data_IF_913294445176
#
_entry.id   IF_913294445176
#
_cell.length_a   1.000
_cell.length_b   1.000
_cell.length_c   1.000
_cell.angle_alpha   90.00
_cell.angle_beta   90.00
_cell.angle_gamma   90.00
#
_symmetry.space_group_name_H-M   'P 1'
#
loop_
_entity.id
_entity.type
_entity.pdbx_description
1 polymer ?
#
# COMPACT_ATOMS: atom_id res chain seq x y z
N UNK A 1 -77.50 -25.49 48.43
CA UNK A 1 -77.26 -26.93 48.58
C UNK A 1 -76.19 -27.30 48.11
N UNK A 2 -75.24 -27.65 49.07
CA UNK A 2 -74.15 -29.21 48.87
C UNK A 2 -73.40 -29.16 47.31
N UNK A 3 -71.82 -29.13 47.51
CA UNK A 3 -70.94 -29.81 48.67
C UNK A 3 -69.51 -30.12 47.58
N UNK A 4 -68.98 -29.74 47.85
CA UNK A 4 -67.42 -29.92 48.35
C UNK A 4 -66.53 -30.35 47.37
N UNK A 5 -65.21 -29.36 47.68
CA UNK A 5 -64.21 -29.92 48.95
C UNK A 5 -63.42 -31.07 48.14
N UNK A 6 -62.12 -30.21 47.38
CA UNK A 6 -61.22 -31.79 47.88
C UNK A 6 -60.12 -30.61 47.61
N UNK A 7 -59.02 -30.90 48.26
CA UNK A 7 -57.40 -30.30 48.55
C UNK A 7 -57.00 -31.77 47.69
N UNK A 8 -55.82 -30.83 46.63
CA UNK A 8 -54.67 -31.78 46.40
C UNK A 8 -53.67 -30.98 46.74
N UNK A 9 -53.00 -31.85 47.30
CA UNK A 9 -51.22 -31.22 47.82
C UNK A 9 -50.29 -31.06 46.73
N UNK A 10 -49.29 -30.04 46.95
CA UNK A 10 -47.90 -29.26 46.63
C UNK A 10 -47.18 -30.55 46.00
N UNK A 11 -46.88 -30.59 44.77
CA UNK A 11 -45.47 -31.49 44.85
C UNK A 11 -44.94 -30.11 43.84
N UNK A 12 -43.53 -29.28 44.84
CA UNK A 12 -42.97 -28.84 43.92
C UNK A 12 -41.54 -29.61 43.29
N UNK A 13 -41.84 -30.06 41.77
CA UNK A 13 -40.87 -30.66 41.16
C UNK A 13 -39.94 -29.62 40.37
N UNK A 14 -39.41 -29.10 41.39
CA UNK A 14 -37.96 -28.05 40.30
C UNK A 14 -37.28 -28.52 39.42
N UNK A 15 -37.91 -27.97 38.18
CA UNK A 15 -37.00 -28.56 36.76
C UNK A 15 -35.98 -27.50 36.50
N UNK A 16 -34.39 -27.90 36.89
CA UNK A 16 -33.38 -27.34 37.09
C UNK A 16 -33.00 -27.53 35.12
N UNK A 17 -33.54 -26.92 34.43
CA UNK A 17 -33.27 -26.38 33.10
C UNK A 17 -31.53 -26.36 33.05
N UNK A 18 -30.93 -27.13 32.87
CA UNK A 18 -29.33 -27.35 32.32
C UNK A 18 -29.61 -26.81 30.51
N UNK A 19 -29.59 -25.11 30.72
CA UNK A 19 -28.98 -24.50 29.09
C UNK A 19 -28.08 -24.87 29.04
N UNK A 20 -27.53 -26.18 28.28
CA UNK A 20 -26.69 -26.34 27.29
C UNK A 20 -26.61 -25.30 26.11
N UNK A 21 -26.42 -23.98 25.79
CA UNK A 21 -26.06 -23.03 25.09
C UNK A 21 -25.49 -24.14 23.76
N UNK A 22 -26.24 -25.17 23.12
CA UNK A 22 -25.70 -25.82 21.49
C UNK A 22 -25.25 -24.60 21.32
N UNK A 23 -24.59 -23.68 20.86
CA UNK A 23 -24.21 -23.02 19.32
C UNK A 23 -24.73 -23.79 18.37
N UNK A 24 -25.90 -23.66 17.81
CA UNK A 24 -25.58 -24.78 16.56
C UNK A 24 -24.61 -23.84 15.21
N UNK A 25 -23.75 -24.41 15.43
CA UNK A 25 -22.60 -23.90 14.12
C UNK A 25 -24.09 -24.32 12.92
N UNK A 26 -24.20 -23.63 12.25
CA UNK A 26 -24.77 -23.65 10.59
C UNK A 26 -24.67 -24.58 9.86
N UNK A 27 -25.35 -26.31 9.84
CA UNK A 27 -24.38 -27.02 8.74
C UNK A 27 -24.71 -26.08 7.55
N UNK A 28 -23.24 -26.39 7.00
CA UNK A 28 -23.64 -25.53 5.72
C UNK A 28 -23.33 -26.60 4.41
N UNK A 29 -23.05 -27.73 4.86
CA UNK A 29 -23.07 -28.87 3.89
C UNK A 29 -21.60 -29.23 3.57
N UNK A 30 -20.79 -28.43 4.03
CA UNK A 30 -19.35 -28.61 3.53
C UNK A 30 -18.74 -29.74 4.30
N UNK A 31 -17.48 -30.07 3.61
CA UNK A 31 -16.84 -31.74 3.86
C UNK A 31 -15.74 -30.96 5.05
N UNK A 32 -15.28 -31.45 6.64
CA UNK A 32 -14.41 -31.31 7.31
C UNK A 32 -13.16 -31.02 6.69
N UNK A 33 -12.95 -30.07 6.74
CA UNK A 33 -11.49 -29.54 6.68
C UNK A 33 -11.65 -28.68 4.98
N UNK A 34 -12.86 -28.20 4.20
CA UNK A 34 -13.07 -27.37 3.26
C UNK A 34 -13.19 -25.97 3.83
N UNK A 35 -12.81 -24.97 2.82
CA UNK A 35 -12.82 -23.72 2.83
C UNK A 35 -14.31 -23.55 2.93
N UNK A 36 -14.44 -21.85 3.48
CA UNK A 36 -15.72 -21.37 3.09
C UNK A 36 -16.34 -21.02 1.70
N UNK A 37 -16.85 -20.84 1.21
CA UNK A 37 -17.08 -20.15 -0.16
C UNK A 37 -17.64 -18.70 -0.18
N UNK A 38 -16.46 -17.70 -0.68
CA UNK A 38 -16.76 -16.97 -0.35
C UNK A 38 -15.84 -16.00 -2.05
N UNK A 39 -15.96 -14.86 -2.07
CA UNK A 39 -15.78 -13.83 -3.43
C UNK A 39 -15.39 -12.63 -2.51
N UNK A 40 -14.21 -12.21 -2.58
CA UNK A 40 -13.78 -10.88 -1.93
C UNK A 40 -12.88 -10.27 -3.13
N UNK A 41 -13.53 -8.66 -2.76
CA UNK A 41 -12.81 -7.67 -4.14
C UNK A 41 -11.28 -7.35 -3.11
N UNK A 42 -10.44 -7.12 -3.96
CA UNK A 42 -9.52 -5.93 -3.99
C UNK A 42 -9.22 -5.20 -5.01
N UNK A 43 -8.58 -3.98 -4.43
CA UNK A 43 -8.62 -2.69 -5.26
C UNK A 43 -7.03 -2.51 -5.31
N UNK A 44 -6.68 -2.23 -6.38
CA UNK A 44 -5.27 -1.59 -6.13
C UNK A 44 -5.17 -0.18 -7.27
N UNK A 45 -4.21 0.64 -6.99
CA UNK A 45 -3.89 2.24 -7.42
C UNK A 45 -3.16 1.93 -8.80
N UNK A 46 -2.00 1.07 -8.72
CA UNK A 46 -1.93 1.12 -10.70
C UNK A 46 -2.74 0.04 -11.47
N UNK A 47 -1.63 0.42 -12.83
CA UNK A 47 -2.13 -0.21 -14.08
C UNK A 47 -2.38 -1.66 -13.85
N UNK A 48 -3.14 -2.20 -14.27
CA UNK A 48 -2.99 -4.51 -15.05
C UNK A 48 -1.81 -4.24 -15.04
N UNK A 49 -0.43 -3.71 -15.50
CA UNK A 49 0.83 -4.21 -15.85
C UNK A 49 1.58 -3.72 -14.01
N UNK A 50 1.78 -3.32 -13.73
CA UNK A 50 1.77 -2.39 -12.39
C UNK A 50 2.24 -3.49 -10.93
N UNK A 51 3.39 -3.10 -10.80
CA UNK A 51 3.86 -3.86 -9.14
C UNK A 51 2.89 -4.71 -8.49
N UNK A 52 1.82 -3.68 -7.97
CA UNK A 52 0.45 -3.71 -6.89
C UNK A 52 -0.62 -4.83 -7.91
N UNK A 53 -0.37 -4.02 -8.88
CA UNK A 53 -1.63 -5.30 -9.60
C UNK A 53 -1.15 -6.83 -9.92
N UNK A 54 0.28 -6.61 -10.46
CA UNK A 54 0.90 -8.32 -9.93
C UNK A 54 0.80 -8.67 -8.83
N UNK A 55 0.90 -8.14 -7.84
CA UNK A 55 0.82 -8.60 -6.53
C UNK A 55 0.05 -9.11 -6.28
N UNK A 56 -1.29 -8.32 -6.43
CA UNK A 56 -2.33 -8.67 -5.93
C UNK A 56 -3.25 -10.16 -7.10
N UNK A 57 -2.75 -10.04 -8.50
CA UNK A 57 -3.41 -11.08 -9.28
C UNK A 57 -2.50 -12.10 -8.68
N UNK A 58 -1.26 -12.39 -8.60
CA UNK A 58 -0.63 -13.84 -8.13
C UNK A 58 -0.71 -13.98 -6.51
N UNK A 59 -1.05 -12.88 -5.71
CA UNK A 59 -2.04 -13.49 -4.34
C UNK A 59 -3.56 -14.26 -4.73
N UNK A 60 -4.45 -13.50 -5.59
CA UNK A 60 -5.42 -14.49 -5.96
C UNK A 60 -5.83 -15.83 -6.21
N UNK A 61 -4.00 -15.80 -7.45
CA UNK A 61 -3.98 -16.78 -7.39
C UNK A 61 -3.93 -17.96 -6.75
N UNK A 62 -2.87 -17.75 -5.76
CA UNK A 62 -2.48 -18.31 -4.68
C UNK A 62 -3.46 -19.16 -4.20
N UNK A 63 -4.78 -18.02 -3.31
CA UNK A 63 -5.79 -18.41 -2.64
C UNK A 63 -6.68 -19.34 -3.75
N UNK A 64 -6.89 -19.06 -4.65
CA UNK A 64 -7.97 -19.60 -5.56
C UNK A 64 -7.51 -21.62 -5.70
N UNK A 65 -6.11 -21.51 -5.70
CA UNK A 65 -5.83 -22.75 -5.83
C UNK A 65 -5.15 -23.43 -4.73
N UNK A 66 -4.84 -22.97 -3.77
CA UNK A 66 -4.40 -23.43 -2.38
C UNK A 66 -6.56 -23.86 -1.47
N UNK A 67 -7.09 -22.86 -1.84
CA UNK A 67 -8.70 -23.30 -1.42
C UNK A 67 -9.34 -24.42 -1.85
N UNK A 68 -8.84 -24.80 -3.27
CA UNK A 68 -9.30 -25.45 -4.48
C UNK A 68 -11.02 -24.82 -5.11
N UNK A 69 -10.51 -23.36 -5.20
CA UNK A 69 -11.31 -22.60 -5.88
C UNK A 69 -12.42 -22.28 -5.01
N UNK A 70 -12.38 -22.51 -3.46
CA UNK A 70 -13.63 -22.27 -2.53
C UNK A 70 -13.85 -20.50 -2.02
N UNK A 71 -12.47 -19.98 -1.84
CA UNK A 71 -11.96 -18.87 -2.10
C UNK A 71 -11.61 -17.70 -3.36
N UNK A 72 -12.28 -16.95 -3.86
CA UNK A 72 -11.77 -16.19 -4.76
C UNK A 72 -11.38 -14.91 -4.47
N UNK A 73 -10.26 -14.12 -5.23
CA UNK A 73 -10.62 -12.64 -5.22
C UNK A 73 -10.82 -12.02 -6.36
N UNK A 74 -11.21 -11.65 -6.49
CA UNK A 74 -11.74 -10.07 -7.86
C UNK A 74 -10.84 -9.29 -7.66
N UNK A 75 -9.65 -9.15 -8.35
CA UNK A 75 -8.71 -7.34 -8.52
C UNK A 75 -8.86 -6.60 -9.43
N UNK A 76 -8.82 -5.80 -9.34
CA UNK A 76 -9.67 -4.12 -9.71
C UNK A 76 -8.36 -2.93 -10.08
N UNK A 77 -7.43 -3.16 -10.51
CA UNK A 77 -6.69 -2.08 -11.49
C UNK A 77 -7.05 -0.60 -11.43
N UNK A 78 -6.59 0.18 -11.29
CA UNK A 78 -6.73 1.72 -11.41
C UNK A 78 -7.74 2.32 -10.46
N UNK A 79 -8.23 2.15 -9.33
CA UNK A 79 -8.97 2.44 -8.60
C UNK A 79 -10.17 2.44 -9.33
N UNK A 80 -10.11 1.66 -10.21
CA UNK A 80 -11.67 1.40 -11.23
C UNK A 80 -13.21 0.97 -10.26
N UNK A 81 -13.13 0.56 -9.17
CA UNK A 81 -14.25 0.66 -7.69
C UNK A 81 -14.16 1.79 -7.19
N UNK A 82 -12.99 3.05 -7.50
CA UNK A 82 -13.24 4.17 -7.25
C UNK A 82 -13.22 5.17 -8.25
N UNK A 83 -13.61 5.01 -9.72
CA UNK A 83 -13.28 5.36 -10.56
C UNK A 83 -12.17 6.39 -10.80
N UNK A 84 -11.10 6.27 -10.86
CA UNK A 84 -9.50 6.28 -10.88
C UNK A 84 -9.06 7.35 -10.00
N UNK A 85 -10.19 7.41 -8.76
CA UNK A 85 -9.97 8.36 -6.72
C UNK A 85 -9.32 7.56 -6.07
N UNK A 86 -7.74 7.48 -5.93
CA UNK A 86 -7.29 7.03 -4.82
C UNK A 86 -7.64 7.36 -3.54
N UNK A 87 -8.02 8.38 -3.53
CA UNK A 87 -8.43 9.04 -2.08
C UNK A 87 -9.93 8.18 -1.59
N UNK A 88 -11.06 8.33 -2.76
CA UNK A 88 -12.10 7.50 -2.60
C UNK A 88 -11.99 5.49 -2.14
N UNK A 89 -11.30 5.36 -3.23
CA UNK A 89 -10.89 3.97 -3.27
C UNK A 89 -10.16 3.66 -1.71
N UNK A 90 -9.39 4.57 -0.98
CA UNK A 90 -9.20 4.22 0.44
C UNK A 90 -10.18 4.49 1.58
N UNK A 91 -11.53 5.49 1.18
CA UNK A 91 -12.21 5.45 1.69
C UNK A 91 -13.29 4.05 1.53
N UNK A 92 -13.46 3.38 0.81
CA UNK A 92 -13.50 2.08 0.49
C UNK A 92 -13.60 0.89 0.91
N UNK A 93 -12.14 1.06 1.20
CA UNK A 93 -11.58 -0.17 1.90
C UNK A 93 -12.12 0.09 3.67
N UNK A 94 -11.46 0.92 3.99
CA UNK A 94 -11.81 1.91 5.33
C UNK A 94 -13.45 1.40 5.63
N UNK A 95 -14.26 1.69 4.95
CA UNK A 95 -16.02 1.57 5.05
C UNK A 95 -16.28 0.22 5.13
N UNK A 96 -15.41 -0.75 4.58
CA UNK A 96 -15.54 -2.71 3.87
C UNK A 96 -16.60 -2.22 2.83
N UNK A 97 -17.21 -1.60 1.77
CA UNK A 97 -16.83 -1.60 0.61
C UNK A 97 -16.12 -2.25 -0.73
N UNK A 98 -15.06 -2.18 0.02
CA UNK A 98 -13.95 -3.34 -0.69
C UNK A 98 -14.09 -4.07 0.10
N UNK A 99 -12.95 -5.23 0.24
CA UNK A 99 -12.37 -5.90 1.27
C UNK A 99 -11.08 -6.17 1.27
N UNK A 100 -10.06 -5.66 0.16
CA UNK A 100 -8.85 -6.17 0.77
C UNK A 100 -8.67 -5.00 -0.47
N UNK A 101 -6.84 -4.47 -0.21
CA UNK A 101 -6.68 -3.53 -0.99
C UNK A 101 -5.06 -3.76 -0.96
N UNK A 102 -3.93 -3.31 -1.80
CA UNK A 102 -2.58 -2.77 -1.82
C UNK A 102 -2.56 -0.97 -2.13
N UNK A 103 -2.22 -0.37 -1.49
CA UNK A 103 -1.90 1.40 -1.45
C UNK A 103 -0.75 1.29 -1.41
N UNK A 104 0.30 2.32 -1.85
CA UNK A 104 1.10 3.07 -1.02
C UNK A 104 0.84 3.90 -0.15
N UNK A 105 2.04 3.45 0.90
CA UNK A 105 1.89 4.55 1.99
C UNK A 105 1.87 6.01 2.29
N UNK A 106 2.44 6.58 0.79
CA UNK A 106 1.85 8.22 0.26
C UNK A 106 0.56 8.36 0.21
N UNK A 107 0.21 7.17 -0.23
CA UNK A 107 -0.95 7.20 -1.05
C UNK A 107 -2.28 7.11 -0.02
N UNK A 108 -2.07 6.51 1.15
CA UNK A 108 -2.78 6.53 2.42
C UNK A 108 -2.84 7.69 3.61
N UNK A 109 -1.56 8.26 3.29
CA UNK A 109 -1.38 9.47 4.24
C UNK A 109 -2.98 10.11 4.12
N UNK A 110 -3.75 10.17 3.21
CA UNK A 110 -5.08 10.82 2.82
C UNK A 110 -6.03 10.58 4.67
N UNK A 111 -5.66 8.88 5.08
CA UNK A 111 -6.18 8.59 6.23
C UNK A 111 -5.73 8.91 7.35
N UNK A 112 -4.36 8.56 7.55
CA UNK A 112 -3.36 8.92 8.39
C UNK A 112 -2.00 9.39 7.66
N UNK A 113 -1.80 10.54 8.20
CA UNK A 113 -0.91 11.36 7.62
C UNK A 113 0.80 11.44 8.30
N UNK A 114 0.78 9.66 8.86
CA UNK A 114 1.74 9.70 9.32
C UNK A 114 2.82 8.18 8.77
N UNK A 115 1.52 7.62 7.65
CA UNK A 115 1.84 6.16 7.39
C UNK A 115 3.11 6.41 6.55
N UNK A 116 3.10 7.70 6.15
CA UNK A 116 4.26 8.14 4.60
C UNK A 116 5.87 8.19 5.47
N UNK A 117 5.98 7.91 6.84
CA UNK A 117 7.15 8.12 7.36
C UNK A 117 8.68 7.14 6.83
N UNK A 118 8.13 5.89 5.92
CA UNK A 118 9.65 5.57 5.53
C UNK A 118 9.85 6.34 3.77
N UNK A 119 9.21 7.16 3.85
CA UNK A 119 9.07 8.11 2.55
C UNK A 119 10.11 9.75 2.71
N UNK A 120 10.65 9.21 4.18
CA UNK A 120 11.33 10.25 3.99
C UNK A 120 12.68 10.12 3.92
N UNK A 121 13.59 11.66 2.82
CA UNK A 121 14.78 11.57 2.17
C UNK A 121 15.52 10.60 2.61
N UNK A 122 16.35 9.43 1.98
CA UNK A 122 17.43 8.91 1.85
C UNK A 122 17.58 8.49 3.30
N UNK A 123 16.72 7.71 3.90
CA UNK A 123 16.87 6.72 5.47
C UNK A 123 17.04 5.44 4.99
N UNK A 124 16.89 5.05 3.94
CA UNK A 124 17.60 3.41 3.55
C UNK A 124 18.69 3.75 2.22
N UNK A 125 19.56 2.98 2.51
CA UNK A 125 20.29 3.48 1.43
C UNK A 125 20.31 1.83 0.57
N UNK A 126 19.49 0.73 0.41
CA UNK A 126 19.34 -0.11 -0.30
C UNK A 126 17.62 -0.64 -0.12
N UNK A 127 17.03 -2.17 -0.97
CA UNK A 127 15.88 -2.28 -0.42
C UNK A 127 16.23 -3.45 0.81
N UNK A 128 17.52 -4.52 1.08
CA UNK A 128 17.72 -4.98 1.78
C UNK A 128 17.62 -4.47 2.94
N UNK A 129 18.10 -3.24 3.89
CA UNK A 129 17.83 -2.33 4.88
C UNK A 129 16.20 -2.14 5.25
N UNK A 130 15.97 -1.20 4.19
CA UNK A 130 14.44 -0.76 3.53
C UNK A 130 13.49 -2.43 4.51
N UNK A 131 13.77 -3.13 3.95
CA UNK A 131 13.26 -4.74 4.44
C UNK A 131 13.47 -5.37 5.52
N UNK A 132 14.83 -5.07 5.92
CA UNK A 132 14.93 -5.60 7.05
C UNK A 132 14.39 -4.81 8.80
N UNK A 133 13.84 -3.06 8.84
CA UNK A 133 13.31 -2.07 9.07
C UNK A 133 11.83 -2.31 9.10
N UNK A 134 11.84 -2.51 8.12
CA UNK A 134 10.31 -2.51 8.00
C UNK A 134 9.38 -4.19 8.33
N UNK A 135 10.27 -5.12 8.47
CA UNK A 135 9.74 -6.54 8.52
C UNK A 135 10.00 -6.61 10.21
N UNK A 136 10.89 -5.82 10.97
CA UNK A 136 11.64 -5.74 11.82
C UNK A 136 10.15 -4.82 12.95
N UNK A 137 10.37 -3.54 13.22
CA UNK A 137 9.50 -2.45 13.87
C UNK A 137 8.56 -2.05 13.13
N UNK A 138 8.87 -1.47 11.66
CA UNK A 138 7.93 -0.92 11.00
C UNK A 138 6.68 -1.36 10.56
N UNK A 139 6.61 -2.73 10.59
CA UNK A 139 4.94 -3.55 10.29
C UNK A 139 4.65 -3.63 11.50
N UNK A 140 5.15 -3.28 12.48
CA UNK A 140 4.21 -3.08 13.82
C UNK A 140 3.79 -1.79 13.76
N UNK A 141 4.58 -0.63 13.35
CA UNK A 141 3.69 1.23 13.39
C UNK A 141 2.86 0.85 12.30
N UNK A 142 3.03 -0.05 10.92
CA UNK A 142 1.93 0.14 10.24
C UNK A 142 0.45 -0.54 10.97
N UNK A 143 0.41 -1.97 11.26
CA UNK A 143 -0.51 -2.06 11.81
C UNK A 143 -1.18 -1.66 12.96
N UNK A 144 -0.62 -1.40 14.15
CA UNK A 144 -0.95 -0.01 14.86
C UNK A 144 -2.07 0.90 14.15
N UNK A 145 -1.28 1.96 13.18
CA UNK A 145 -1.84 2.33 12.58
C UNK A 145 -2.93 2.56 11.63
N UNK A 146 -2.69 1.24 10.61
CA UNK A 146 -3.98 0.67 10.41
C UNK A 146 -5.28 0.64 11.44
N UNK A 147 -5.11 -0.81 11.72
CA UNK A 147 -5.98 -0.56 12.90
C UNK A 147 -6.58 0.19 13.50
N UNK A 148 -6.17 1.63 13.97
CA UNK A 148 -6.85 2.71 14.27
C UNK A 148 -7.55 3.63 13.53
N UNK A 149 -7.62 2.52 11.89
CA UNK A 149 -8.86 3.26 10.44
C UNK A 149 -9.35 2.00 10.40
N UNK A 150 -9.65 0.95 10.79
CA UNK A 150 -10.91 -0.09 10.79
C UNK A 150 -9.96 -0.76 9.61
N UNK A 151 -8.62 -1.08 9.36
CA UNK A 151 -7.91 -1.72 8.39
C UNK A 151 -6.79 -2.31 9.28
N UNK A 152 -6.78 -4.37 8.87
CA UNK A 152 -5.52 -5.07 9.36
C UNK A 152 -4.81 -5.18 7.90
N UNK A 153 -3.34 -5.10 8.57
CA UNK A 153 -2.49 -4.98 8.36
C UNK A 153 -1.62 -6.82 7.80
N UNK A 154 -1.67 -6.73 6.66
CA UNK A 154 -1.39 -8.21 5.87
C UNK A 154 0.25 -8.56 5.24
N UNK A 155 0.59 -7.59 5.22
CA UNK A 155 2.17 -7.08 4.83
C UNK A 155 2.19 -6.24 4.19
N UNK A 156 3.66 -6.04 3.64
CA UNK A 156 4.19 -4.88 2.43
C UNK A 156 4.68 -5.45 1.65
N UNK A 157 4.87 -4.73 0.32
CA UNK A 157 6.19 -5.07 -0.96
C UNK A 157 6.38 -3.87 -1.23
N UNK A 158 7.57 -3.56 -1.98
CA UNK A 158 8.14 -2.65 -2.49
C UNK A 158 7.05 -2.06 -3.60
N UNK A 159 7.19 -0.24 -3.54
CA UNK A 159 6.82 0.29 -4.73
C UNK A 159 7.91 0.89 -5.63
N UNK A 160 9.02 0.96 -4.55
CA UNK A 160 10.34 1.15 -5.23
C UNK A 160 10.98 2.18 -4.60
N UNK A 161 12.56 2.67 -4.91
CA UNK A 161 13.26 3.75 -4.94
C UNK A 161 12.81 4.85 -5.93
N UNK A 162 12.19 5.79 -5.13
CA UNK A 162 11.72 7.09 -6.35
C UNK A 162 12.94 7.71 -7.45
N UNK A 163 12.45 8.17 -8.18
CA UNK A 163 13.29 8.62 -9.36
C UNK A 163 12.80 9.87 -10.05
N UNK A 164 13.25 10.68 -10.57
CA UNK A 164 12.57 11.79 -10.84
C UNK A 164 12.50 11.63 -12.53
N UNK A 165 11.43 11.65 -13.36
CA UNK A 165 11.44 11.74 -15.00
C UNK A 165 10.86 13.24 -15.24
N UNK A 166 11.20 13.88 -16.38
CA UNK A 166 10.91 15.43 -16.48
C UNK A 166 11.29 15.40 -18.66
N UNK A 167 10.40 16.32 -18.95
CA UNK A 167 10.93 16.70 -20.51
C UNK A 167 11.75 17.97 -20.47
N UNK A 168 11.84 18.57 -19.89
CA UNK A 168 12.99 19.52 -20.37
C UNK A 168 14.33 19.55 -20.16
N UNK A 169 15.00 19.15 -19.48
CA UNK A 169 16.51 18.88 -19.11
C UNK A 169 17.08 17.97 -18.43
N UNK A 170 18.03 17.14 -18.41
CA UNK A 170 19.12 16.81 -17.13
C UNK A 170 19.05 17.15 -16.13
N UNK A 171 18.92 16.67 -15.16
CA UNK A 171 18.95 16.99 -13.56
C UNK A 171 20.09 16.36 -13.20
N UNK A 172 21.09 17.67 -12.25
CA UNK A 172 22.18 17.14 -11.59
C UNK A 172 22.38 17.39 -10.83
N UNK A 173 22.07 18.83 -10.74
CA UNK A 173 22.01 19.99 -9.35
C UNK A 173 20.84 20.12 -8.86
N UNK A 174 20.85 20.31 -7.35
CA UNK A 174 19.20 21.15 -6.88
C UNK A 174 18.72 22.41 -7.68
N UNK A 175 19.57 23.32 -8.37
CA UNK A 175 18.99 24.35 -9.44
C UNK A 175 18.49 23.81 -10.57
N UNK A 176 18.88 22.84 -10.99
CA UNK A 176 18.36 22.08 -12.12
C UNK A 176 16.65 21.57 -11.82
N UNK A 177 16.62 21.70 -10.35
CA UNK A 177 14.97 20.91 -9.83
C UNK A 177 13.94 22.46 -10.00
N UNK A 178 14.84 23.76 -9.62
CA UNK A 178 13.79 24.82 -9.37
C UNK A 178 13.56 25.23 -10.90
N UNK A 179 11.75 25.60 -10.53
CA UNK A 179 10.61 25.71 -11.25
C UNK A 179 10.21 24.74 -12.05
N UNK A 180 10.65 23.67 -12.05
CA UNK A 180 10.01 21.94 -12.68
C UNK A 180 8.49 21.76 -11.75
N UNK A 181 8.03 21.58 -12.95
CA UNK A 181 6.50 21.52 -12.65
C UNK A 181 6.51 19.93 -12.24
N UNK A 182 6.46 19.73 -10.94
CA UNK A 182 6.53 17.89 -10.75
C UNK A 182 5.52 17.87 -10.39
N UNK A 183 4.80 16.94 -10.66
CA UNK A 183 3.29 15.88 -10.28
C UNK A 183 4.16 14.84 -8.95
N UNK A 184 3.04 15.32 -7.73
CA UNK A 184 3.72 14.00 -6.41
C UNK A 184 2.84 13.54 -6.10
N UNK A 185 2.68 12.57 -5.59
CA UNK A 185 1.38 12.27 -4.75
C UNK A 185 0.53 13.08 -3.71
N UNK A 186 -0.04 12.87 -3.07
CA UNK A 186 -0.61 13.95 -1.85
C UNK A 186 -0.07 13.82 -0.46
N UNK A 187 1.59 13.30 -0.75
CA UNK A 187 1.93 13.78 0.86
C UNK A 187 2.51 14.62 1.39
N UNK A 188 2.69 14.90 2.01
CA UNK A 188 3.36 16.35 2.85
C UNK A 188 4.95 15.97 2.88
N UNK A 189 5.58 15.18 2.58
CA UNK A 189 6.82 14.02 2.29
C UNK A 189 7.26 14.81 0.40
N UNK A 190 6.84 14.70 -0.36
CA UNK A 190 7.06 14.86 -1.30
C UNK A 190 6.77 16.10 -1.89
N UNK A 191 5.60 16.62 -1.22
CA UNK A 191 5.49 18.37 -1.53
C UNK A 191 6.22 19.24 -1.01
N UNK A 192 6.69 18.61 0.61
CA UNK A 192 7.72 19.45 1.31
C UNK A 192 9.13 19.35 0.44
N UNK A 193 9.22 18.44 -0.20
CA UNK A 193 10.63 17.50 -0.74
C UNK A 193 10.73 18.72 -1.78
N UNK A 194 10.13 18.62 -3.19
CA UNK A 194 10.01 19.20 -4.45
C UNK A 194 9.94 21.00 -3.87
N UNK A 195 9.27 20.99 -3.00
CA UNK A 195 9.23 23.00 -2.47
C UNK A 195 10.69 23.35 -2.12
N UNK A 196 11.29 22.44 -1.10
CA UNK A 196 12.78 22.17 -0.73
C UNK A 196 13.93 22.35 -2.18
N UNK A 197 13.28 22.16 -2.78
CA UNK A 197 14.37 22.36 -3.95
C UNK A 197 14.13 23.53 -5.26
N UNK A 198 12.76 24.24 -4.54
CA UNK A 198 12.40 25.38 -5.50
C UNK A 198 11.62 25.14 -6.68
N UNK A 199 11.44 23.86 -6.83
CA UNK A 199 9.79 22.86 -7.74
C UNK A 199 8.84 23.72 -7.94
N UNK A 200 7.88 23.33 -8.59
CA UNK A 200 6.29 23.56 -8.52
C UNK A 200 5.82 22.15 -8.06
N UNK A 201 5.72 21.51 -7.12
CA UNK A 201 4.88 20.61 -7.01
C UNK A 201 3.30 20.16 -6.90
N UNK A 202 3.14 19.82 -7.67
CA UNK A 202 1.40 19.67 -7.64
C UNK A 202 0.92 18.45 -7.31
N UNK A 203 0.17 18.31 -6.59
CA UNK A 203 -0.84 16.97 -6.08
C UNK A 203 -1.85 16.71 -7.17
N UNK A 204 -1.59 15.33 -7.69
CA UNK A 204 -2.70 15.04 -8.56
C UNK A 204 -2.58 13.36 -8.65
N UNK A 205 -3.89 12.69 -8.98
CA UNK A 205 -4.20 11.23 -9.10
C UNK A 205 -3.43 10.67 -10.35
N UNK A 206 -2.78 9.49 -9.85
CA UNK A 206 -2.00 8.97 -10.89
C UNK A 206 -2.65 8.86 -12.32
N UNK A 207 -3.59 8.17 -12.39
CA UNK A 207 -4.55 8.00 -13.39
C UNK A 207 -4.72 9.42 -14.04
N UNK A 208 -4.60 10.75 -14.00
CA UNK A 208 -3.83 12.04 -14.54
C UNK A 208 -3.01 12.34 -15.15
N UNK A 209 -1.84 11.81 -14.30
CA UNK A 209 -0.33 12.48 -14.89
C UNK A 209 0.02 12.00 -16.12
N UNK A 210 -0.35 11.12 -16.69
CA UNK A 210 0.35 10.86 -18.14
C UNK A 210 -0.24 12.00 -19.02
N UNK A 211 -1.74 12.18 -18.90
CA UNK A 211 -1.88 12.83 -20.02
C UNK A 211 -1.85 14.55 -19.36
N UNK A 212 -1.23 14.75 -18.45
CA UNK A 212 -1.22 16.22 -17.81
C UNK A 212 0.44 16.65 -18.42
N UNK A 213 1.19 15.13 -18.16
CA UNK A 213 2.25 15.65 -18.95
C UNK A 213 2.56 15.99 -20.60
N UNK A 214 1.78 14.82 -21.17
CA UNK A 214 1.78 14.74 -22.76
C UNK A 214 0.79 16.17 -23.26
N UNK A 215 -0.01 16.91 -22.50
CA UNK A 215 -0.66 18.42 -22.71
C UNK A 215 0.33 19.33 -22.26
N UNK A 216 1.83 19.43 -21.34
CA UNK A 216 2.65 20.07 -21.07
C UNK A 216 1.99 21.28 -19.88
N UNK A 217 1.39 20.31 -19.27
CA UNK A 217 0.85 20.97 -18.17
C UNK A 217 1.75 20.92 -16.54
N UNK A 218 2.06 19.83 -16.80
CA UNK A 218 3.31 19.66 -16.26
C UNK A 218 4.93 19.19 -16.72
N UNK A 219 5.95 19.16 -16.20
CA UNK A 219 6.77 18.94 -16.85
C UNK A 219 7.49 17.75 -16.55
N UNK A 220 7.58 17.23 -15.31
CA UNK A 220 7.92 15.55 -14.73
C UNK A 220 6.57 15.36 -13.56
N UNK A 221 7.41 14.04 -13.38
CA UNK A 221 6.60 13.48 -12.35
C UNK A 221 7.96 12.48 -11.62
N UNK A 222 7.95 12.02 -10.45
CA UNK A 222 8.66 10.84 -9.43
C UNK A 222 7.80 10.05 -9.14
N UNK A 223 8.14 8.89 -9.53
CA UNK A 223 8.40 7.42 -9.11
C UNK A 223 8.89 6.07 -9.28
N UNK A 224 8.93 5.02 -8.72
CA UNK A 224 9.76 3.89 -8.97
C UNK A 224 10.20 3.75 -10.33
N UNK A 225 11.04 3.02 -10.47
CA UNK A 225 11.44 2.36 -12.35
C UNK A 225 10.38 1.52 -12.91
N UNK A 226 9.57 0.19 -11.49
CA UNK A 226 8.94 0.09 -12.22
C UNK A 226 7.34 1.07 -12.88
N UNK A 227 6.49 1.59 -11.97
CA UNK A 227 5.41 2.39 -12.16
C UNK A 227 5.96 3.39 -13.12
N UNK A 228 7.04 3.59 -13.99
CA UNK A 228 7.48 4.72 -14.58
C UNK A 228 7.11 4.12 -15.93
N UNK A 229 7.41 2.69 -15.97
CA UNK A 229 7.23 1.47 -16.67
C UNK A 229 6.29 1.54 -17.59
N UNK A 230 5.28 1.03 -16.35
CA UNK A 230 3.90 0.07 -16.75
C UNK A 230 3.33 1.44 -17.00
N UNK A 231 3.36 2.90 -16.59
CA UNK A 231 2.36 3.11 -17.07
C UNK A 231 3.33 4.20 -18.40
N UNK A 232 4.32 3.85 -18.78
CA UNK A 232 4.75 4.39 -20.01
C UNK A 232 5.38 5.77 -19.97
N UNK A 233 6.11 5.77 -18.93
CA UNK A 233 6.35 7.56 -19.24
C UNK A 233 7.17 7.96 -19.95
N UNK A 234 8.30 6.86 -20.21
CA UNK A 234 9.23 7.09 -21.48
C UNK A 234 8.51 7.71 -22.77
N UNK A 235 7.31 7.75 -23.15
CA UNK A 235 6.46 8.24 -24.08
C UNK A 235 6.51 9.53 -24.43
N UNK A 236 6.22 10.29 -23.05
CA UNK A 236 5.94 11.68 -22.86
C UNK A 236 7.26 12.42 -21.94
N UNK A 237 8.43 11.53 -21.77
CA UNK A 237 9.29 11.98 -21.01
C UNK A 237 10.84 11.75 -21.23
N UNK A 238 11.80 12.76 -21.42
CA UNK A 238 12.55 12.75 -22.22
C UNK A 238 14.37 11.93 -21.48
N UNK A 239 14.04 12.58 -20.10
CA UNK A 239 14.93 12.67 -19.07
C UNK A 239 14.58 12.02 -18.11
N UNK A 240 15.43 10.86 -17.39
CA UNK A 240 15.63 10.22 -16.14
C UNK A 240 16.27 10.65 -15.29
N UNK A 241 16.12 11.07 -13.71
CA UNK A 241 17.53 11.32 -12.51
C UNK A 241 17.53 10.05 -11.83
N UNK A 242 18.43 9.09 -11.91
CA UNK A 242 18.50 8.03 -10.82
C UNK A 242 19.24 8.76 -9.48
N UNK A 243 18.23 8.81 -8.07
CA UNK A 243 18.58 9.49 -7.02
C UNK A 243 17.77 8.84 -6.08
N UNK A 244 17.63 7.75 -6.09
CA UNK A 244 17.09 6.69 -4.71
C UNK A 244 16.38 7.78 -3.40
N UNK A 245 15.89 8.82 -3.89
CA UNK A 245 16.05 9.53 -2.89
C UNK A 245 14.60 9.46 -2.27
N UNK A 246 13.89 8.51 -1.97
CA UNK A 246 12.87 8.27 -1.07
C UNK A 246 12.57 6.56 -1.51
N UNK A 247 12.88 5.99 -0.55
CA UNK A 247 11.59 4.12 -0.47
C UNK A 247 10.52 4.81 -0.15
N UNK A 248 9.88 3.86 -1.20
CA UNK A 248 7.91 3.52 -0.38
C UNK A 248 8.05 2.45 -0.14
N UNK A 249 6.77 1.97 -0.18
CA UNK A 249 6.01 0.51 -0.02
C UNK A 249 5.00 0.44 -0.19
N UNK A 250 3.93 -0.06 -0.75
CA UNK A 250 3.18 -0.83 -0.94
C UNK A 250 2.37 -1.58 0.56
N UNK A 251 0.96 -1.28 0.92
CA UNK A 251 0.54 -1.95 2.15
C UNK A 251 -0.07 -3.23 1.77
N UNK A 252 0.00 -3.74 2.16
CA UNK A 252 -0.87 -5.08 1.52
C UNK A 252 -2.26 -5.18 2.90
N UNK A 253 -3.47 -4.56 3.08
CA UNK A 253 -4.64 -4.24 3.48
C UNK A 253 -5.99 -4.99 3.61
N UNK A 254 -6.42 -5.59 4.88
CA UNK A 254 -8.10 -5.64 4.66
C UNK A 254 -8.81 -5.03 5.57
N UNK A 255 -10.47 -4.81 5.31
CA UNK A 255 -11.25 -3.80 6.02
C UNK A 255 -11.20 -5.54 7.30
N UNK A 256 -10.87 -4.77 8.37
CA UNK A 256 -11.25 -4.96 9.57
C UNK A 256 -12.06 -5.73 10.10
N UNK A 257 -13.37 -5.61 9.86
CA UNK A 257 -15.04 -6.13 10.17
C UNK A 257 -14.90 -7.40 8.48
N UNK A 258 -14.67 -7.21 7.73
CA UNK A 258 -14.33 -8.20 6.51
C UNK A 258 -13.54 -9.49 6.96
N UNK A 259 -12.32 -8.61 7.52
CA UNK A 259 -11.54 -9.95 8.20
C UNK A 259 -11.58 -10.64 9.09
N UNK A 260 -12.18 -9.82 10.34
CA UNK A 260 -12.86 -10.44 11.67
C UNK A 260 -14.44 -11.37 11.02
N UNK A 261 -15.23 -11.46 10.06
CA UNK A 261 -16.06 -12.15 9.72
C UNK A 261 -15.57 -13.16 9.21
N UNK A 262 -14.21 -13.85 8.39
CA UNK A 262 -13.62 -14.67 7.74
C UNK A 262 -13.85 -15.93 9.25
N UNK A 263 -13.67 -17.26 8.41
CA UNK A 263 -13.48 -18.65 9.44
C UNK A 263 -12.07 -18.48 9.55
N UNK A 264 -11.84 -19.09 10.75
CA UNK A 264 -10.01 -18.55 11.06
C UNK A 264 -9.18 -19.05 9.92
N UNK A 265 -9.41 -20.55 9.06
CA UNK A 265 -8.67 -21.55 8.61
C UNK A 265 -8.73 -20.51 7.03
N UNK A 266 -9.75 -19.55 6.89
CA UNK A 266 -9.36 -18.46 5.53
C UNK A 266 -8.59 -17.60 5.99
N UNK A 267 -8.98 -16.79 7.01
CA UNK A 267 -8.00 -15.85 7.45
C UNK A 267 -6.34 -16.84 7.62
N UNK A 268 -6.03 -17.53 7.80
CA UNK A 268 -5.08 -18.07 7.89
C UNK A 268 -4.10 -18.10 6.39
N UNK A 269 -4.96 -18.86 5.76
CA UNK A 269 -4.60 -19.01 4.48
C UNK A 269 -4.41 -17.67 3.57
N UNK A 270 -5.53 -16.45 3.70
CA UNK A 270 -4.99 -15.41 2.88
C UNK A 270 -3.97 -14.70 3.60
N UNK A 271 -3.96 -14.65 4.81
CA UNK A 271 -2.20 -14.24 5.70
C UNK A 271 -0.94 -15.08 5.25
N UNK A 272 -0.90 -16.27 4.53
CA UNK A 272 -0.10 -16.98 4.45
C UNK A 272 0.28 -16.43 2.62
N UNK A 273 -0.87 -16.48 2.10
CA UNK A 273 -1.05 -15.76 0.23
C UNK A 273 -0.54 -14.47 0.47
N UNK A 274 -0.75 -13.78 1.43
CA UNK A 274 -0.34 -12.51 1.20
C UNK A 274 0.91 -11.85 1.49
N UNK A 275 1.52 -12.71 2.47
CA UNK A 275 2.79 -13.18 2.68
C UNK A 275 3.84 -13.63 1.41
N UNK A 276 3.53 -14.73 0.94
CA UNK A 276 4.37 -15.06 -0.42
C UNK A 276 3.98 -13.93 -1.25
N UNK A 277 2.74 -13.70 -1.19
CA UNK A 277 2.74 -12.41 -2.41
C UNK A 277 3.68 -11.33 -2.64
N UNK A 278 3.82 -10.69 -1.20
CA UNK A 278 4.30 -9.98 -0.83
C UNK A 278 6.23 -9.71 -1.15
N UNK A 279 6.29 -11.26 -0.72
CA UNK A 279 7.57 -11.35 -0.72
C UNK A 279 8.45 -11.50 -2.59
N UNK A 280 7.04 -12.25 -3.02
CA UNK A 280 7.73 -12.49 -4.54
C UNK A 280 7.34 -11.22 -5.42
N UNK A 281 6.27 -10.28 -4.95
CA UNK A 281 6.28 -8.75 -5.21
C UNK A 281 7.82 -8.02 -5.21
N UNK A 282 8.55 -8.34 -4.04
CA UNK A 282 9.72 -7.55 -3.89
C UNK A 282 10.63 -8.34 -4.70
N UNK A 283 11.07 -9.55 -4.98
CA UNK A 283 12.08 -10.20 -5.63
C UNK A 283 11.68 -9.65 -6.86
N UNK A 284 10.81 -9.54 -7.72
CA UNK A 284 10.33 -9.78 -8.59
C UNK A 284 10.41 -8.18 -9.38
N UNK A 285 10.08 -7.23 -8.06
CA UNK A 285 10.56 -5.53 -8.74
C UNK A 285 11.79 -5.36 -8.33
N UNK A 286 13.39 -5.88 -7.69
CA UNK A 286 14.57 -5.98 -7.65
C UNK A 286 15.10 -6.46 -8.95
N UNK A 287 14.75 -7.33 -9.10
CA UNK A 287 14.99 -8.57 -10.16
C UNK A 287 14.73 -7.48 -11.79
N UNK A 288 13.97 -6.88 -11.92
CA UNK A 288 13.53 -6.33 -13.47
C UNK A 288 13.91 -4.86 -13.37
N UNK A 289 13.96 -4.06 -12.42
CA UNK A 289 14.55 -2.62 -12.11
C UNK A 289 15.96 -2.61 -12.98
N UNK A 290 16.64 -3.39 -13.09
CA UNK A 290 17.75 -2.98 -13.92
C UNK A 290 17.55 -2.98 -15.63
N UNK A 291 17.03 -4.01 -15.76
CA UNK A 291 16.44 -4.37 -17.22
C UNK A 291 15.80 -3.32 -17.46
N UNK A 292 14.45 -2.49 -16.83
CA UNK A 292 13.82 -1.51 -17.19
C UNK A 292 14.44 -0.31 -17.32
N UNK A 293 15.49 0.16 -16.62
CA UNK A 293 16.32 0.80 -16.74
C UNK A 293 17.19 1.29 -18.03
N UNK A 294 17.51 -0.22 -18.47
CA UNK A 294 17.92 -0.24 -20.39
C UNK A 294 16.69 0.14 -21.32
N UNK A 295 15.53 -0.54 -21.06
CA UNK A 295 14.73 -0.18 -21.57
C UNK A 295 14.66 0.90 -21.77
N UNK A 296 14.10 1.97 -21.07
CA UNK A 296 14.42 3.23 -21.14
C UNK A 296 15.03 3.82 -21.72
N UNK A 297 16.69 3.61 -21.51
CA UNK A 297 17.64 4.10 -22.54
C UNK A 297 17.48 3.82 -24.05
N UNK A 298 16.78 2.53 -24.32
CA UNK A 298 16.57 2.07 -25.75
C UNK A 298 15.36 2.58 -26.67
N UNK A 299 14.17 3.13 -25.28
CA UNK A 299 13.24 4.13 -25.62
C UNK A 299 13.50 5.73 -26.18
N UNK A 300 15.21 5.81 -25.95
CA UNK A 300 15.10 7.17 -26.11
C UNK A 300 15.40 7.97 -24.76
N UNK A 301 14.90 7.37 -23.57
CA UNK A 301 15.25 8.17 -22.23
C UNK A 301 17.03 8.72 -22.40
N UNK A 302 17.62 9.93 -21.71
CA UNK A 302 18.92 10.23 -21.13
C UNK A 302 19.03 9.83 -19.81
N UNK A 303 19.29 8.91 -19.32
CA UNK A 303 19.27 8.35 -18.24
C UNK A 303 20.75 8.77 -17.56
N UNK A 304 20.35 9.47 -16.06
CA UNK A 304 21.50 10.54 -15.49
C UNK A 304 21.39 9.52 -14.26
N UNK A 305 22.97 9.19 -13.96
CA UNK A 305 22.97 8.80 -12.49
C UNK A 305 24.30 9.34 -12.16
N UNK A 306 23.75 10.04 -10.53
CA UNK A 306 24.82 11.23 -10.21
C UNK A 306 25.60 10.48 -9.61
N UNK A 307 26.94 11.16 -9.27
CA UNK A 307 27.32 11.16 -8.48
C UNK A 307 28.13 11.07 -7.35
N UNK A 308 28.92 10.92 -6.30
CA UNK A 308 28.60 11.45 -4.56
C UNK A 308 28.63 12.85 -4.32
N UNK A 309 29.27 13.60 -5.09
CA UNK A 309 29.11 14.88 -4.78
C UNK A 309 27.65 15.58 -5.02
N UNK A 310 27.33 15.28 -6.48
CA UNK A 310 25.99 15.52 -6.66
C UNK A 310 24.84 15.16 -5.90
N UNK A 311 24.79 14.42 -5.40
CA UNK A 311 24.26 13.52 -4.63
C UNK A 311 24.14 14.31 -2.82
N UNK A 312 25.62 14.32 -2.66
CA UNK A 312 25.54 15.32 -1.28
C UNK A 312 24.96 16.55 -1.59
N UNK A 313 25.34 17.29 -2.55
CA UNK A 313 24.11 18.86 -2.70
C UNK A 313 22.87 18.58 -3.10
N UNK A 314 22.39 17.81 -3.05
CA UNK A 314 20.64 17.29 -3.15
C UNK A 314 20.52 17.35 -1.64
N UNK A 315 21.23 16.39 -0.82
CA UNK A 315 21.28 15.91 0.23
C UNK A 315 21.21 17.00 1.28
N UNK A 316 22.39 18.35 1.31
CA UNK A 316 22.64 19.32 1.83
C UNK A 316 21.35 20.49 1.62
N UNK A 317 21.16 20.66 0.41
CA UNK A 317 19.51 21.31 0.18
C UNK A 317 18.46 21.21 0.21
N UNK A 318 18.36 20.06 0.99
CA UNK A 318 16.90 19.64 2.11
C UNK A 318 17.16 19.15 3.43
N UNK A 319 18.59 19.25 3.86
CA UNK A 319 18.60 19.36 5.05
C UNK A 319 17.25 19.97 5.82
N UNK A 320 17.09 20.90 6.36
CA UNK A 320 16.59 21.81 6.85
C UNK A 320 15.01 20.92 6.43
N UNK A 321 14.56 20.46 6.09
CA UNK A 321 13.67 19.68 5.40
C UNK A 321 13.42 18.58 6.03
N UNK A 322 13.97 17.64 5.75
CA UNK A 322 14.37 16.47 6.41
C UNK A 322 14.57 16.14 8.19
N UNK A 323 14.97 17.61 8.35
CA UNK A 323 14.93 17.94 10.22
C UNK A 323 13.64 17.95 10.48
N UNK A 324 13.19 19.13 9.58
CA UNK A 324 11.46 19.18 9.71
C UNK A 324 10.40 18.13 9.90
N UNK A 325 10.66 17.09 8.79
CA UNK A 325 9.99 15.49 8.46
C UNK A 325 10.39 15.17 9.81
N UNK A 326 11.36 14.60 10.47
CA UNK A 326 12.03 14.01 11.51
C UNK A 326 10.78 14.47 12.74
N UNK A 327 10.51 15.88 13.17
CA UNK A 327 10.04 16.38 13.90
C UNK A 327 8.39 15.86 13.98
N UNK A 328 7.47 16.48 12.57
CA UNK A 328 6.76 16.27 12.24
C UNK A 328 6.26 15.09 12.49
N UNK A 329 6.81 13.62 11.80
CA UNK A 329 6.58 12.10 11.79
C UNK A 329 6.84 12.20 13.52
N UNK A 330 7.78 12.56 14.43
CA UNK A 330 7.70 12.44 15.81
C UNK A 330 8.72 11.16 16.04
N UNK A 331 9.26 11.12 17.36
CA UNK A 331 10.49 10.23 17.74
C UNK A 331 9.87 9.24 17.54
N UNK A 332 8.86 8.43 18.09
CA UNK A 332 8.39 6.96 17.76
C UNK A 332 8.28 6.53 16.95
N UNK A 333 7.74 7.00 16.00
CA UNK A 333 7.71 6.57 14.38
C UNK A 333 8.70 6.88 13.73
N UNK A 334 9.68 7.87 14.27
CA UNK A 334 11.31 7.56 13.48
C UNK A 334 11.75 6.42 14.06
N UNK A 335 11.89 6.21 15.42
CA UNK A 335 12.72 5.20 16.33
C UNK A 335 11.84 3.54 15.43
N UNK A 336 10.47 3.63 14.62
CA UNK A 336 9.74 2.63 14.04
C UNK A 336 10.69 1.86 12.77
N UNK A 337 11.37 3.48 12.25
CA UNK A 337 11.89 2.85 10.89
C UNK A 337 13.67 3.53 11.11
N UNK A 338 14.20 3.24 12.08
CA UNK A 338 15.34 2.77 12.47
C UNK A 338 16.25 4.65 12.46
N UNK A 339 15.47 5.54 12.12
CA UNK A 339 15.80 6.72 12.53
C UNK A 339 16.18 7.49 13.81
N UNK A 340 17.44 7.90 14.36
CA UNK A 340 17.63 8.49 14.89
C UNK A 340 17.43 10.33 14.76
N UNK A 341 16.19 10.45 15.50
CA UNK A 341 15.90 12.09 15.51
C UNK A 341 16.81 12.89 16.53
#
# INVERSE_FOLDING_TARGET
MRRKGLKLACLAMALVMLLSGCSTAVDDGRAEGEYQTIELTMAVNGTDTQIDARVADYFAALVEERSGGNVTVAVFPNDQLANGNASRGIEMIASGSTDLAAYATCTLAVIDEKLPVATIPWIFEDYDEAVAVIDSTGKDYYAERLAMKGMTYLGSFHNGFRQLTNSKHEVRTPEDVEHLKIRVPGSVVFMGFFNALGADPTAMNWSEVFTAIQQGTLDGQENGVSITDSSKMYEVQDYLTLWNYSYESDLFIANTEVWESLEPKTQELLAECASEACDWGRETLVNEEAATIEKFKEEGMTVTYLTDEEMAAFEEAVADFKQEMFDYFGADACAAFGIEA
#
